data_IF_369416002730
#
_entry.id   IF_369416002730
#
_cell.length_a   1.000
_cell.length_b   1.000
_cell.length_c   1.000
_cell.angle_alpha   90.00
_cell.angle_beta   90.00
_cell.angle_gamma   90.00
#
_symmetry.space_group_name_H-M   'P 1'
#
loop_
_entity.id
_entity.type
_entity.pdbx_description
1 polymer ?
#
# COMPACT_ATOMS: atom_id res chain seq x y z
N UNK A 1 -2.60 -29.31 13.06
CA UNK A 1 -4.21 -29.45 12.54
C UNK A 1 -4.87 -29.18 12.95
N UNK A 2 -5.54 -28.19 12.99
CA UNK A 2 -7.25 -27.63 13.77
C UNK A 2 -8.31 -28.29 13.37
N UNK A 3 -9.34 -28.58 14.40
CA UNK A 3 -10.28 -29.70 14.33
C UNK A 3 -11.34 -28.02 14.57
N UNK A 4 -11.61 -28.29 13.05
CA UNK A 4 -13.01 -27.59 13.07
C UNK A 4 -14.31 -27.53 13.63
N UNK A 5 -14.71 -29.08 14.14
CA UNK A 5 -15.75 -29.95 14.25
C UNK A 5 -15.69 -29.57 16.01
N UNK A 6 -15.03 -28.79 16.78
CA UNK A 6 -14.70 -28.57 18.09
C UNK A 6 -15.12 -27.09 18.41
N UNK A 7 -15.60 -26.39 16.55
CA UNK A 7 -15.64 -24.47 16.71
C UNK A 7 -17.38 -24.50 17.27
N UNK A 8 -17.43 -23.79 18.34
CA UNK A 8 -18.79 -23.68 18.34
C UNK A 8 -19.10 -21.87 17.99
N UNK A 9 -17.99 -20.79 17.82
CA UNK A 9 -18.44 -19.98 17.11
C UNK A 9 -17.39 -19.48 16.44
N UNK A 10 -18.10 -18.77 15.35
CA UNK A 10 -17.22 -18.64 13.76
C UNK A 10 -17.33 -17.22 13.68
N UNK A 11 -16.74 -16.32 13.47
CA UNK A 11 -16.73 -14.83 13.13
C UNK A 11 -15.66 -14.75 12.02
N UNK A 12 -16.71 -14.10 11.30
CA UNK A 12 -15.79 -13.45 10.13
C UNK A 12 -15.75 -12.28 9.93
N UNK A 13 -14.61 -11.64 9.95
CA UNK A 13 -14.03 -10.17 9.60
C UNK A 13 -13.96 -9.72 8.62
N UNK A 14 -13.91 -8.20 8.33
CA UNK A 14 -13.41 -7.71 6.82
C UNK A 14 -14.13 -8.81 6.07
N UNK A 15 -15.96 -9.29 6.19
CA UNK A 15 -16.60 -9.89 5.20
C UNK A 15 -16.58 -9.60 3.76
N UNK A 16 -16.71 -7.88 3.62
CA UNK A 16 -16.68 -6.93 2.16
C UNK A 16 -15.63 -7.89 1.77
N UNK A 17 -14.28 -7.22 2.40
CA UNK A 17 -13.14 -7.24 1.72
C UNK A 17 -12.23 -9.17 0.94
N UNK A 18 -13.60 -9.59 1.95
CA UNK A 18 -12.76 -11.55 1.65
C UNK A 18 -13.57 -11.36 0.50
N UNK A 19 -14.79 -10.86 -0.04
CA UNK A 19 -15.59 -11.15 -0.81
C UNK A 19 -15.16 -10.42 -1.75
N UNK A 20 -15.10 -8.90 -2.03
CA UNK A 20 -13.54 -8.75 -3.62
C UNK A 20 -12.51 -9.72 -3.47
N UNK A 21 -12.08 -10.16 -2.77
CA UNK A 21 -10.86 -11.05 -2.86
C UNK A 21 -11.32 -12.55 -3.22
N UNK A 22 -12.70 -13.11 -3.91
CA UNK A 22 -13.16 -13.85 -4.54
C UNK A 22 -12.96 -15.36 -3.02
N UNK A 23 -12.99 -15.21 -2.21
CA UNK A 23 -12.48 -16.12 -0.95
C UNK A 23 -13.79 -16.69 -0.25
N UNK A 24 -14.88 -15.82 -1.31
CA UNK A 24 -16.68 -17.15 -0.68
C UNK A 24 -16.42 -18.20 -0.65
N UNK A 25 -16.26 -19.13 -1.55
CA UNK A 25 -16.56 -20.42 -1.91
C UNK A 25 -15.21 -21.04 -0.39
N UNK A 26 -14.62 -20.95 -0.51
CA UNK A 26 -13.70 -21.25 0.80
C UNK A 26 -13.81 -20.87 2.20
N UNK A 27 -14.85 -19.66 2.02
CA UNK A 27 -15.66 -19.47 3.46
C UNK A 27 -16.42 -20.27 3.98
N UNK A 28 -17.57 -20.38 2.72
CA UNK A 28 -18.57 -21.54 2.76
C UNK A 28 -17.98 -23.09 2.88
N UNK A 29 -16.82 -23.66 2.73
CA UNK A 29 -16.35 -24.58 2.58
C UNK A 29 -15.71 -24.99 4.60
N UNK A 30 -15.25 -23.88 4.90
CA UNK A 30 -14.76 -23.85 5.86
C UNK A 30 -15.81 -23.79 6.94
N UNK A 31 -16.77 -23.11 6.80
CA UNK A 31 -18.23 -23.54 7.13
C UNK A 31 -19.01 -24.51 7.59
N UNK A 32 -18.89 -25.51 6.65
CA UNK A 32 -19.59 -26.64 6.33
C UNK A 32 -18.67 -27.81 7.23
N UNK A 33 -17.56 -27.58 7.56
CA UNK A 33 -16.43 -28.50 8.58
C UNK A 33 -17.07 -27.95 9.98
N UNK A 34 -17.67 -26.37 9.99
CA UNK A 34 -18.15 -26.47 11.80
C UNK A 34 -19.26 -27.02 11.83
N UNK A 35 -19.63 -28.32 11.70
CA UNK A 35 -21.35 -29.01 12.61
C UNK A 35 -22.03 -28.47 13.69
N UNK A 36 -20.99 -28.24 14.59
CA UNK A 36 -21.29 -28.31 16.06
C UNK A 36 -21.52 -26.55 16.10
N UNK A 37 -21.13 -25.49 14.89
CA UNK A 37 -21.10 -23.99 15.47
C UNK A 37 -22.45 -23.39 16.09
N UNK A 38 -22.65 -23.21 17.08
CA UNK A 38 -23.88 -22.25 17.82
C UNK A 38 -24.35 -21.01 17.50
N UNK A 39 -22.88 -20.30 16.86
CA UNK A 39 -23.39 -19.08 16.90
C UNK A 39 -22.02 -18.56 15.79
N UNK A 40 -22.58 -17.61 14.62
CA UNK A 40 -21.90 -17.14 13.63
C UNK A 40 -21.99 -15.22 13.70
N UNK A 41 -20.51 -14.81 13.91
CA UNK A 41 -20.59 -13.17 14.21
C UNK A 41 -20.04 -13.05 12.85
N UNK A 42 -20.49 -11.96 12.14
CA UNK A 42 -19.79 -11.61 10.78
C UNK A 42 -19.85 -9.73 11.14
N UNK A 43 -18.92 -9.36 10.88
CA UNK A 43 -18.52 -8.32 11.08
C UNK A 43 -17.94 -7.70 9.84
N UNK A 44 -18.09 -6.08 9.04
CA UNK A 44 -17.83 -5.63 7.44
C UNK A 44 -18.18 -4.20 8.02
N UNK A 45 -17.27 -3.01 7.26
CA UNK A 45 -17.28 -1.78 7.08
C UNK A 45 -18.87 -1.64 6.38
N UNK A 46 -18.85 -2.06 5.32
CA UNK A 46 -19.76 -1.84 4.34
C UNK A 46 -21.13 -3.46 4.41
N UNK A 47 -21.88 -3.08 4.04
CA UNK A 47 -22.60 -4.14 3.56
C UNK A 47 -23.64 -3.96 1.94
N UNK A 48 -22.55 -4.30 1.38
CA UNK A 48 -23.27 -4.33 -0.16
C UNK A 48 -24.29 -5.47 -0.33
N UNK A 49 -25.31 -5.17 -0.86
CA UNK A 49 -26.50 -6.64 -1.35
C UNK A 49 -25.52 -7.75 -1.29
N UNK A 50 -24.29 -7.88 -2.20
CA UNK A 50 -23.39 -9.21 -2.08
C UNK A 50 -23.26 -9.61 -0.88
N UNK A 51 -22.59 -8.90 0.28
CA UNK A 51 -22.71 -9.47 1.50
C UNK A 51 -23.69 -10.04 2.26
N UNK A 52 -24.66 -9.41 2.09
CA UNK A 52 -25.85 -9.31 2.74
C UNK A 52 -26.64 -11.22 2.21
N UNK A 53 -26.53 -10.91 0.75
CA UNK A 53 -27.15 -12.46 0.37
C UNK A 53 -26.01 -13.87 0.93
N UNK A 54 -25.11 -12.95 0.84
CA UNK A 54 -23.86 -14.39 0.94
C UNK A 54 -24.14 -14.59 2.82
N UNK A 55 -24.53 -13.61 3.77
CA UNK A 55 -25.00 -13.74 5.17
C UNK A 55 -25.83 -14.83 5.09
N UNK A 56 -27.02 -14.70 4.49
CA UNK A 56 -28.32 -15.24 4.57
C UNK A 56 -27.99 -17.16 4.21
N UNK A 57 -27.00 -17.48 3.25
CA UNK A 57 -26.56 -18.80 3.13
C UNK A 57 -26.17 -19.60 4.65
N UNK A 58 -25.70 -18.95 5.22
CA UNK A 58 -25.16 -19.62 6.51
C UNK A 58 -25.22 -18.80 7.67
N UNK A 59 -26.01 -17.54 7.99
CA UNK A 59 -26.58 -17.26 9.07
C UNK A 59 -28.19 -17.36 9.23
N UNK A 60 -28.56 -17.95 10.07
CA UNK A 60 -30.53 -18.10 10.26
C UNK A 60 -30.34 -16.36 11.28
N UNK A 61 -31.53 -16.46 10.74
CA UNK A 61 -32.25 -15.27 11.67
C UNK A 61 -31.13 -14.18 12.33
N UNK A 62 -30.18 -13.87 11.19
CA UNK A 62 -29.08 -13.14 11.68
C UNK A 62 -29.93 -11.97 12.32
N UNK A 63 -29.31 -11.10 13.22
CA UNK A 63 -29.18 -9.82 13.94
C UNK A 63 -28.36 -8.91 13.20
N UNK A 64 -29.42 -7.94 13.02
CA UNK A 64 -28.36 -6.36 12.11
C UNK A 64 -28.07 -5.90 13.35
N UNK A 65 -26.74 -5.74 13.64
CA UNK A 65 -26.55 -4.89 14.81
C UNK A 65 -25.64 -3.57 13.56
N UNK A 66 -26.20 -2.56 13.11
CA UNK A 66 -25.45 -1.27 12.91
C UNK A 66 -25.33 -0.29 14.10
N UNK A 67 -24.28 0.18 13.56
CA UNK A 67 -23.68 1.23 14.42
C UNK A 67 -24.03 2.66 13.94
N UNK A 68 -24.67 3.25 14.55
CA UNK A 68 -26.06 4.58 14.28
C UNK A 68 -24.73 5.79 13.87
N UNK A 69 -24.07 5.07 15.09
CA UNK A 69 -22.43 6.24 14.75
C UNK A 69 -21.71 6.21 13.08
N UNK A 70 -21.28 6.31 12.53
CA UNK A 70 -21.07 6.42 11.02
C UNK A 70 -20.34 7.63 11.20
N UNK A 71 -19.65 8.07 12.26
CA UNK A 71 -18.62 8.13 12.61
C UNK A 71 -17.50 7.66 13.05
N UNK A 72 -16.38 7.09 11.75
CA UNK A 72 -15.69 6.24 11.63
C UNK A 72 -14.50 7.02 12.55
N UNK A 73 -14.42 6.70 14.05
CA UNK A 73 -13.43 6.79 15.15
C UNK A 73 -12.47 7.14 14.71
N UNK A 74 -12.27 8.41 13.77
CA UNK A 74 -10.20 8.48 13.09
C UNK A 74 -9.53 8.60 14.08
N UNK A 75 -8.76 7.92 14.24
CA UNK A 75 -7.88 8.40 15.78
C UNK A 75 -7.45 10.19 15.04
N UNK A 76 -7.08 10.38 16.34
CA UNK A 76 -6.52 11.93 16.23
C UNK A 76 -5.02 11.71 15.21
N UNK A 77 -5.49 11.84 13.91
CA UNK A 77 -4.15 11.52 12.85
C UNK A 77 -4.35 12.67 12.15
N UNK A 78 -2.94 13.43 11.96
CA UNK A 78 -2.76 14.29 11.10
C UNK A 78 -2.52 14.20 9.48
N UNK A 79 -3.25 14.56 9.05
CA UNK A 79 -3.20 13.63 7.66
C UNK A 79 -2.18 15.08 6.83
N UNK A 80 -1.76 14.85 5.40
CA UNK A 80 -0.71 15.59 4.69
C UNK A 80 -0.73 14.86 3.42
N UNK A 81 -0.89 15.61 2.56
CA UNK A 81 -1.01 15.34 0.92
C UNK A 81 0.29 16.41 0.41
N UNK A 82 1.57 15.61 -0.15
CA UNK A 82 2.08 16.42 -1.42
C UNK A 82 1.96 15.85 -2.44
N UNK A 83 1.76 17.42 -3.42
CA UNK A 83 1.67 17.23 -4.81
C UNK A 83 3.18 16.59 -5.03
N UNK A 84 3.52 15.82 -5.66
CA UNK A 84 4.62 15.81 -6.68
C UNK A 84 4.37 14.81 -8.05
N UNK A 85 5.50 14.78 -8.78
CA UNK A 85 5.86 14.34 -9.80
C UNK A 85 6.53 12.55 -9.52
N UNK A 86 5.88 11.41 -10.34
CA UNK A 86 6.09 10.38 -9.69
C UNK A 86 7.60 9.71 -9.72
N UNK A 87 8.07 10.06 -10.15
CA UNK A 87 9.75 10.49 -10.47
C UNK A 87 10.38 11.18 -9.02
N UNK A 88 9.79 12.08 -8.53
CA UNK A 88 10.56 12.10 -7.06
C UNK A 88 9.82 11.95 -5.84
N UNK A 89 8.61 10.62 -5.83
CA UNK A 89 7.94 10.21 -4.89
C UNK A 89 8.72 9.68 -3.78
N UNK A 90 10.02 9.45 -4.25
CA UNK A 90 11.16 8.66 -3.26
C UNK A 90 12.23 9.86 -2.60
N UNK A 91 12.21 10.82 -3.28
CA UNK A 91 12.96 12.01 -2.84
C UNK A 91 11.94 12.41 -1.73
N UNK A 92 10.47 12.49 -1.87
CA UNK A 92 9.81 13.34 -0.80
C UNK A 92 9.67 12.25 0.59
N UNK A 93 9.73 11.08 0.09
CA UNK A 93 9.61 9.69 0.77
C UNK A 93 11.30 9.97 2.12
N UNK A 94 11.97 9.98 1.62
CA UNK A 94 13.26 10.43 1.85
C UNK A 94 13.46 11.69 3.23
N UNK A 95 12.65 12.58 2.91
CA UNK A 95 12.53 13.79 3.76
C UNK A 95 12.01 13.07 5.05
N UNK A 96 10.47 12.78 4.71
CA UNK A 96 9.62 12.31 5.53
C UNK A 96 10.77 11.13 6.90
N UNK A 97 11.17 10.44 6.00
CA UNK A 97 11.83 9.17 6.57
C UNK A 97 13.10 10.05 7.76
N UNK A 98 13.62 11.43 6.79
CA UNK A 98 14.47 11.78 7.82
C UNK A 98 14.07 12.96 9.07
N UNK A 99 12.73 12.89 9.08
CA UNK A 99 11.90 13.69 10.07
C UNK A 99 11.05 12.83 11.05
N UNK A 100 11.30 11.70 10.71
CA UNK A 100 10.79 10.36 11.64
C UNK A 100 11.60 10.64 12.97
N UNK A 101 10.61 10.61 13.82
CA UNK A 101 11.69 9.88 15.40
C UNK A 101 12.75 8.91 15.30
N UNK A 102 13.24 9.15 16.74
CA UNK A 102 13.95 7.59 16.79
C UNK A 102 13.45 6.69 17.24
N UNK A 103 12.41 6.74 17.91
CA UNK A 103 11.60 6.05 18.33
C UNK A 103 10.26 5.60 17.61
N UNK A 104 10.15 6.41 16.31
CA UNK A 104 9.18 6.27 15.32
C UNK A 104 9.38 4.62 14.79
N UNK A 105 8.20 4.27 14.23
CA UNK A 105 7.81 3.36 13.27
C UNK A 105 7.23 3.79 11.94
N UNK A 106 7.70 3.50 11.14
CA UNK A 106 6.85 3.90 9.81
C UNK A 106 6.43 2.83 8.67
N UNK A 107 4.90 2.97 8.50
CA UNK A 107 4.68 1.95 7.26
C UNK A 107 4.32 2.40 6.16
N UNK A 108 4.71 2.45 5.09
CA UNK A 108 4.83 2.37 3.98
C UNK A 108 3.74 1.79 3.06
N UNK A 109 2.66 1.95 2.46
CA UNK A 109 1.74 1.49 1.28
C UNK A 109 2.31 1.73 -0.35
N UNK A 110 2.28 0.30 -0.76
CA UNK A 110 2.11 0.56 -2.47
C UNK A 110 1.26 -0.50 -2.94
N UNK A 111 0.84 0.26 -3.66
CA UNK A 111 -0.37 -0.84 -4.65
C UNK A 111 0.21 -2.34 -5.31
N UNK A 112 1.33 -2.04 -5.70
CA UNK A 112 1.90 -3.39 -6.06
C UNK A 112 3.30 -4.06 -5.28
N UNK A 113 3.52 -5.25 -5.27
CA UNK A 113 4.48 -6.33 -5.05
C UNK A 113 6.13 -5.69 -5.35
N UNK A 114 5.82 -5.84 -7.02
CA UNK A 114 6.78 -5.05 -7.69
C UNK A 114 7.65 -3.81 -6.69
N UNK A 115 6.65 -2.79 -6.77
CA UNK A 115 7.44 -1.43 -6.61
C UNK A 115 7.39 -1.67 -4.54
N UNK A 116 7.00 -2.58 -4.20
CA UNK A 116 7.35 -2.90 -2.89
C UNK A 116 8.74 -3.10 -2.87
N UNK A 117 9.37 -4.09 -3.56
CA UNK A 117 10.71 -4.35 -3.65
C UNK A 117 11.52 -3.35 -4.54
N UNK A 118 11.23 -2.30 -5.43
CA UNK A 118 12.12 -0.89 -5.91
C UNK A 118 11.77 -0.19 -4.80
N UNK A 119 10.95 -0.01 -4.01
CA UNK A 119 11.44 1.27 -3.20
C UNK A 119 12.25 0.39 -2.09
N UNK A 120 11.92 -0.31 -1.42
CA UNK A 120 13.03 -0.98 -0.74
C UNK A 120 14.54 -1.20 -1.31
N UNK A 121 14.92 -1.38 -2.02
CA UNK A 121 16.04 -1.75 -2.68
C UNK A 121 16.94 -0.02 -3.09
N UNK A 122 15.87 0.65 -3.42
CA UNK A 122 16.27 2.47 -3.56
C UNK A 122 16.56 2.76 -2.22
N UNK A 123 15.61 2.35 -1.23
CA UNK A 123 16.24 3.41 0.22
C UNK A 123 17.77 2.29 1.04
N UNK A 124 17.96 0.93 0.80
CA UNK A 124 18.82 0.45 0.96
C UNK A 124 20.17 1.36 0.44
N UNK A 125 19.70 1.52 -1.55
CA UNK A 125 20.61 2.11 -1.72
C UNK A 125 21.35 3.92 -1.26
N UNK A 126 20.50 4.14 -0.64
CA UNK A 126 20.48 5.49 0.09
C UNK A 126 20.81 5.14 1.72
N UNK A 127 21.34 4.05 2.25
CA UNK A 127 21.46 3.87 3.47
C UNK A 127 20.33 3.78 4.61
N UNK A 128 19.17 4.03 4.11
CA UNK A 128 17.52 3.66 4.76
C UNK A 128 17.72 2.45 4.90
N UNK A 129 17.53 1.63 6.10
CA UNK A 129 17.10 -0.09 6.31
C UNK A 129 15.44 0.27 6.21
N UNK A 130 14.64 -0.34 5.43
CA UNK A 130 13.72 -1.04 4.55
C UNK A 130 13.24 -2.05 5.41
N UNK A 131 12.16 -2.87 5.31
CA UNK A 131 11.89 -4.17 4.80
C UNK A 131 10.65 -3.92 4.06
N UNK A 132 10.51 -5.22 3.19
CA UNK A 132 9.32 -5.49 2.25
C UNK A 132 8.64 -6.15 2.59
N UNK A 133 7.40 -6.36 2.61
CA UNK A 133 6.38 -7.24 2.84
C UNK A 133 4.80 -7.61 1.68
N UNK A 134 5.28 -8.65 1.03
CA UNK A 134 4.10 -9.27 0.13
C UNK A 134 3.86 -10.22 0.05
N UNK A 135 2.23 -10.46 -0.60
CA UNK A 135 2.03 -12.16 -0.99
C UNK A 135 3.07 -12.74 -1.53
N UNK A 136 4.38 -12.63 -2.40
CA UNK A 136 5.02 -13.83 -3.00
C UNK A 136 5.75 -13.89 -1.94
N UNK A 137 6.08 -13.50 -0.21
CA UNK A 137 6.64 -13.92 0.55
C UNK A 137 6.16 -15.35 1.31
N UNK A 138 7.29 -16.08 1.56
CA UNK A 138 7.48 -17.51 2.42
C UNK A 138 6.53 -16.63 3.84
N UNK A 139 5.81 -17.60 3.86
CA UNK A 139 4.70 -17.32 5.46
C UNK A 139 5.30 -16.91 6.49
N UNK A 140 6.77 -18.31 6.63
CA UNK A 140 7.40 -17.84 7.89
C UNK A 140 8.61 -16.40 8.12
N UNK A 141 8.87 -15.65 6.76
CA UNK A 141 9.53 -14.88 6.78
C UNK A 141 8.82 -13.90 7.14
N UNK A 142 7.83 -14.00 6.29
CA UNK A 142 6.73 -12.46 6.71
C UNK A 142 6.15 -12.26 8.43
N UNK A 143 6.14 -13.59 9.06
CA UNK A 143 5.92 -13.65 10.26
C UNK A 143 6.94 -13.24 10.98
N UNK A 144 8.08 -13.33 10.73
CA UNK A 144 9.41 -12.84 11.34
C UNK A 144 9.59 -11.39 11.27
N UNK A 145 9.62 -10.83 10.14
CA UNK A 145 9.47 -9.63 9.23
C UNK A 145 8.49 -8.47 10.46
N UNK A 146 7.15 -9.43 10.66
CA UNK A 146 6.26 -8.79 11.70
C UNK A 146 6.68 -8.78 12.69
N UNK A 147 7.12 -9.69 13.57
CA UNK A 147 7.63 -9.52 14.78
C UNK A 147 8.90 -8.80 15.09
N UNK A 148 9.64 -8.69 13.73
CA UNK A 148 11.11 -7.39 14.18
C UNK A 148 10.48 -6.26 13.88
N UNK A 149 9.27 -6.05 13.47
CA UNK A 149 8.83 -4.93 13.08
C UNK A 149 7.66 -4.14 14.63
N UNK A 150 7.00 -5.44 15.27
CA UNK A 150 6.77 -5.15 16.53
C UNK A 150 7.71 -4.94 17.39
N UNK A 151 8.28 -5.85 17.55
CA UNK A 151 9.36 -5.10 18.41
C UNK A 151 10.36 -3.88 18.23
N UNK A 152 10.03 -3.46 17.44
CA UNK A 152 10.94 -2.21 16.79
C UNK A 152 12.20 -2.44 16.63
N UNK A 153 12.85 -3.38 16.14
CA UNK A 153 13.85 -4.19 15.49
C UNK A 153 14.34 -3.23 13.52
N UNK A 154 12.97 -3.58 13.33
CA UNK A 154 12.79 -2.78 12.25
C UNK A 154 11.86 -1.36 12.19
N UNK A 155 12.36 -0.78 11.72
CA UNK A 155 11.41 0.61 11.91
C UNK A 155 11.01 1.21 10.71
N UNK A 156 10.79 0.58 9.54
CA UNK A 156 10.45 1.18 7.98
C UNK A 156 10.28 -0.34 7.29
N UNK A 157 8.61 -0.33 7.13
CA UNK A 157 8.05 -1.37 6.41
C UNK A 157 7.51 -1.26 5.52
N UNK A 158 7.75 -1.48 4.28
CA UNK A 158 7.14 -1.29 2.76
C UNK A 158 6.09 -2.27 2.45
N UNK A 159 4.75 -2.21 2.67
CA UNK A 159 3.78 -3.15 1.91
C UNK A 159 2.88 -2.97 0.96
N UNK A 160 1.84 -4.38 0.50
CA UNK A 160 0.94 -3.71 -0.16
C UNK A 160 0.08 -4.26 0.86
N UNK A 161 -1.18 -3.63 0.59
CA UNK A 161 -2.47 -4.18 1.31
C UNK A 161 -2.98 -4.46 2.29
N UNK A 162 -2.87 -6.35 1.15
CA UNK A 162 -3.42 -7.07 1.74
C UNK A 162 -1.99 -8.07 2.38
N UNK A 163 -0.91 -7.65 2.40
CA UNK A 163 0.35 -7.96 3.13
C UNK A 163 0.37 -7.33 4.74
N UNK A 164 0.17 -6.01 4.64
CA UNK A 164 -0.43 -5.13 5.91
C UNK A 164 -1.55 -5.77 6.68
N UNK A 165 -2.05 -6.05 6.25
CA UNK A 165 -3.73 -6.96 6.91
C UNK A 165 -2.91 -7.54 8.23
N UNK A 166 -3.75 -7.79 9.40
CA UNK A 166 -3.75 -8.11 10.35
C UNK A 166 -1.89 -7.48 11.12
N UNK A 167 -1.67 -6.62 10.57
CA UNK A 167 -0.31 -5.74 11.07
C UNK A 167 -1.40 -4.77 12.35
N UNK A 168 -1.18 -5.35 13.55
CA UNK A 168 -1.40 -4.81 14.47
C UNK A 168 -0.03 -4.44 15.44
N UNK A 169 -0.25 -3.33 15.42
CA UNK A 169 1.46 -2.68 15.53
C UNK A 169 0.73 -1.32 16.19
N UNK A 170 1.03 -1.13 17.22
CA UNK A 170 0.64 0.24 18.11
C UNK A 170 2.19 0.54 18.03
N UNK A 171 2.81 0.54 17.62
CA UNK A 171 4.42 1.47 17.37
C UNK A 171 4.32 2.53 16.37
N UNK A 172 3.17 2.29 15.22
CA UNK A 172 3.25 2.82 14.04
C UNK A 172 2.82 4.52 14.31
N UNK A 173 4.15 4.94 13.99
CA UNK A 173 3.65 7.00 14.16
C UNK A 173 3.17 7.20 13.09
N UNK A 174 3.84 6.71 12.06
CA UNK A 174 3.61 7.46 10.50
C UNK A 174 3.48 6.65 9.12
N UNK A 175 2.19 6.70 8.43
CA UNK A 175 1.41 5.63 7.74
C UNK A 175 1.92 6.97 6.37
N UNK A 176 2.68 5.99 5.19
CA UNK A 176 2.77 6.80 3.83
C UNK A 176 1.95 5.91 2.60
N UNK A 177 1.47 6.65 2.40
CA UNK A 177 0.13 6.33 0.95
C UNK A 177 1.57 6.84 0.12
N UNK A 178 2.83 6.25 -0.44
CA UNK A 178 3.43 6.03 -1.49
C UNK A 178 2.55 6.02 -3.17
N UNK A 179 1.98 5.03 -2.79
CA UNK A 179 0.66 4.96 -3.93
C UNK A 179 -0.71 5.38 -3.22
N UNK A 180 -1.79 5.76 -3.24
CA UNK A 180 -3.03 5.73 -3.00
C UNK A 180 -3.44 5.13 -3.44
N UNK A 181 -4.61 4.03 -2.68
CA UNK A 181 -5.11 3.15 -3.10
C UNK A 181 -6.36 3.45 -3.52
N UNK A 182 -6.98 2.76 -4.26
CA UNK A 182 -7.95 2.34 -5.59
C UNK A 182 -9.32 2.96 -4.97
N UNK A 183 -9.33 2.49 -4.18
CA UNK A 183 -10.39 2.49 -3.16
C UNK A 183 -10.29 3.39 -1.70
N UNK A 184 -11.90 3.88 -1.70
CA UNK A 184 -11.56 4.87 -0.31
C UNK A 184 -11.36 4.49 1.17
N UNK A 185 -12.02 3.21 0.90
CA UNK A 185 -11.97 2.46 2.33
C UNK A 185 -10.89 1.95 2.61
N UNK A 186 -9.67 1.75 1.83
CA UNK A 186 -8.45 1.33 1.73
C UNK A 186 -7.79 2.31 2.28
N UNK A 187 -8.30 3.82 1.71
CA UNK A 187 -7.43 4.67 2.38
C UNK A 187 -7.76 4.67 4.11
N UNK A 188 -8.95 4.93 4.63
CA UNK A 188 -9.50 4.89 6.36
C UNK A 188 -8.45 3.83 7.00
N UNK A 189 -8.01 2.55 6.11
CA UNK A 189 -8.06 1.26 6.81
C UNK A 189 -6.21 1.13 7.12
N UNK A 190 -5.77 2.16 6.16
CA UNK A 190 -4.33 2.59 5.35
C UNK A 190 -4.26 3.50 7.27
N UNK A 191 -4.66 4.85 6.94
CA UNK A 191 -4.38 5.44 8.09
C UNK A 191 -4.42 5.34 9.67
N UNK A 192 -5.63 4.54 9.33
CA UNK A 192 -5.92 3.58 10.91
C UNK A 192 -4.78 2.74 11.38
N UNK A 193 -3.90 2.44 10.56
CA UNK A 193 -2.51 1.99 10.98
C UNK A 193 -1.91 2.61 12.20
N UNK A 194 -2.19 3.80 12.38
CA UNK A 194 -1.61 4.83 13.37
C UNK A 194 -2.24 5.67 14.00
N UNK A 195 -2.43 6.53 14.85
CA UNK A 195 -2.92 7.12 15.92
C UNK A 195 -4.01 6.24 16.92
N UNK A 196 -3.56 5.17 17.09
CA UNK A 196 -3.89 4.07 18.21
C UNK A 196 -4.02 4.47 19.52
N UNK A 197 -4.46 3.71 20.75
CA UNK A 197 -4.36 4.03 21.70
C UNK A 197 -3.69 5.45 22.53
N UNK A 198 -4.60 6.83 21.53
CA UNK A 198 -4.38 7.82 22.21
C UNK A 198 -2.77 8.34 21.84
N UNK A 199 -2.67 7.60 21.08
CA UNK A 199 -1.22 8.67 20.56
C UNK A 199 -1.41 9.05 19.33
N UNK A 200 -0.47 10.17 18.84
CA UNK A 200 -0.96 11.18 17.77
C UNK A 200 -0.24 10.25 16.97
N UNK A 201 -0.73 10.10 15.72
CA UNK A 201 -0.25 9.93 14.36
C UNK A 201 -0.39 11.00 13.29
N UNK A 202 0.45 10.57 12.11
CA UNK A 202 1.02 11.00 10.89
C UNK A 202 0.61 10.42 9.38
N UNK A 203 -0.10 10.69 8.37
CA UNK A 203 -0.19 10.21 7.41
C UNK A 203 -0.31 10.81 6.26
N UNK A 204 0.62 10.58 5.22
CA UNK A 204 0.98 11.11 4.47
C UNK A 204 0.85 10.64 2.80
N UNK A 205 0.48 11.22 1.98
CA UNK A 205 -0.38 10.82 1.37
C UNK A 205 0.97 11.49 -0.41
N UNK A 206 1.61 10.47 -1.50
CA UNK A 206 2.45 11.43 -2.53
C UNK A 206 1.26 11.20 -3.35
N UNK A 207 0.40 12.47 -3.84
CA UNK A 207 -0.22 12.54 -4.34
C UNK A 207 0.35 12.88 -5.88
N UNK A 208 0.18 12.19 -6.98
CA UNK A 208 0.84 12.21 -8.69
C UNK A 208 -0.40 13.21 -9.21
N UNK A 209 0.08 13.81 -10.20
CA UNK A 209 -1.24 14.54 -11.21
C UNK A 209 -2.56 13.43 -11.77
N UNK A 210 -2.41 12.61 -11.64
CA UNK A 210 -3.44 11.08 -12.06
C UNK A 210 -4.29 10.77 -10.63
N UNK A 211 -3.70 10.89 -9.49
CA UNK A 211 -4.42 10.26 -8.15
C UNK A 211 -5.17 11.87 -7.48
N UNK A 212 -4.96 12.80 -7.97
CA UNK A 212 -5.88 14.12 -7.74
C UNK A 212 -7.32 14.22 -7.47
N UNK A 213 -7.78 13.43 -8.46
CA UNK A 213 -9.30 13.02 -8.42
C UNK A 213 -9.59 12.22 -6.70
N UNK A 214 -8.93 11.16 -6.82
CA UNK A 214 -8.65 10.13 -5.86
C UNK A 214 -8.71 10.65 -4.37
N UNK A 215 -7.89 11.76 -4.17
CA UNK A 215 -8.25 12.35 -2.89
C UNK A 215 -9.31 13.41 -2.58
N UNK A 216 -10.01 14.31 -3.68
CA UNK A 216 -11.16 14.44 -3.97
C UNK A 216 -12.35 13.70 -3.16
N UNK A 217 -12.44 12.29 -4.25
CA UNK A 217 -12.91 11.24 -3.83
C UNK A 217 -13.15 10.79 -2.50
N UNK A 218 -11.51 10.88 -1.92
CA UNK A 218 -11.62 9.95 -0.38
C UNK A 218 -12.17 11.21 0.68
N UNK A 219 -11.75 11.95 0.61
CA UNK A 219 -11.97 13.71 1.13
C UNK A 219 -13.61 13.97 0.89
N UNK A 220 -14.65 13.70 0.01
CA UNK A 220 -16.06 13.53 0.02
C UNK A 220 -16.64 12.47 0.52
N UNK A 221 -16.19 11.28 0.89
CA UNK A 221 -16.71 9.98 0.77
C UNK A 221 -16.82 10.01 2.81
N UNK A 222 -15.38 10.49 3.21
CA UNK A 222 -15.65 9.94 4.39
C UNK A 222 -15.43 11.40 5.40
N UNK A 223 -15.67 12.48 4.58
CA UNK A 223 -15.67 13.93 5.76
C UNK A 223 -14.65 14.66 5.62
N UNK A 224 -13.55 13.89 5.06
CA UNK A 224 -11.97 14.05 5.76
C UNK A 224 -11.52 15.45 4.87
N UNK A 225 -10.72 16.12 5.69
CA UNK A 225 -9.81 17.44 5.34
C UNK A 225 -8.56 17.04 5.01
N UNK A 226 -7.56 16.61 3.82
CA UNK A 226 -6.26 16.30 3.53
C UNK A 226 -5.66 17.77 3.23
N UNK A 227 -5.03 18.66 3.87
CA UNK A 227 -4.19 19.62 3.54
C UNK A 227 -2.96 19.10 2.38
N UNK A 228 -3.25 20.06 1.52
CA UNK A 228 -1.79 19.95 0.74
C UNK A 228 -0.88 20.75 1.03
N UNK A 229 0.20 19.81 1.50
CA UNK A 229 1.70 20.80 2.03
C UNK A 229 2.67 20.58 0.94
N UNK A 230 3.82 21.29 1.18
CA UNK A 230 4.76 21.21 0.70
C UNK A 230 5.94 20.13 1.30
N UNK A 231 6.69 20.25 0.45
CA UNK A 231 7.92 19.22 0.89
C UNK A 231 8.15 19.23 2.24
N UNK A 232 8.17 18.22 3.33
CA UNK A 232 9.17 18.29 4.60
C UNK A 232 10.22 18.79 4.46
N UNK A 233 10.80 19.86 4.87
CA UNK A 233 12.30 20.72 4.98
C UNK A 233 13.09 19.42 5.95
N UNK A 234 14.42 19.29 5.35
CA UNK A 234 15.80 18.57 6.39
C UNK A 234 15.67 18.81 7.27
N UNK A 235 15.61 17.80 8.29
CA UNK A 235 15.59 18.42 9.58
C UNK A 235 17.24 19.05 9.95
N UNK A 236 17.40 20.01 11.27
CA UNK A 236 18.01 21.31 11.37
C UNK A 236 19.77 20.16 11.62
N UNK A 237 20.56 20.22 11.05
CA UNK A 237 22.58 19.81 11.13
C UNK A 237 22.12 18.79 9.91
N UNK A 238 20.98 19.00 8.83
CA UNK A 238 21.11 17.86 7.22
C UNK A 238 20.83 18.90 6.55
N UNK A 239 22.57 19.09 5.97
CA UNK A 239 21.97 19.98 4.82
C UNK A 239 22.02 19.73 3.27
N UNK A 240 22.21 18.32 3.19
CA UNK A 240 22.00 17.22 1.84
C UNK A 240 20.74 16.57 2.08
N UNK A 241 20.44 16.09 0.93
CA UNK A 241 19.12 15.25 0.06
C UNK A 241 19.79 13.90 0.08
N UNK A 242 19.79 12.20 1.30
CA UNK A 242 20.11 11.61 0.83
C UNK A 242 19.58 11.01 -0.48
N UNK A 243 18.58 11.21 -0.73
CA UNK A 243 17.94 10.96 -2.39
C UNK A 243 17.86 12.33 -2.64
N UNK A 244 18.43 12.55 -4.16
CA UNK A 244 18.64 13.51 -4.81
C UNK A 244 16.77 13.70 -5.90
N UNK A 245 16.55 15.17 -5.38
CA UNK A 245 15.45 15.52 -6.57
C UNK A 245 15.70 15.23 -8.11
N UNK A 246 14.95 14.89 -8.88
CA UNK A 246 15.04 15.34 -9.86
C UNK A 246 14.71 16.39 -10.81
N UNK A 247 15.03 17.43 -11.39
CA UNK A 247 14.39 18.67 -12.00
C UNK A 247 13.75 17.79 -13.22
N UNK A 248 14.81 16.99 -13.77
CA UNK A 248 13.67 17.40 -15.40
C UNK A 248 13.29 16.01 -15.71
N UNK A 249 12.88 15.71 -14.65
CA UNK A 249 12.15 14.33 -15.19
C UNK A 249 10.70 13.86 -14.91
N UNK A 250 10.01 15.11 -14.21
CA UNK A 250 8.60 15.22 -13.95
C UNK A 250 7.50 14.88 -15.06
N UNK A 251 7.93 15.23 -16.18
CA UNK A 251 7.69 15.29 -17.42
C UNK A 251 7.41 13.80 -18.35
N UNK A 252 8.99 12.91 -17.82
CA UNK A 252 9.26 12.29 -18.78
C UNK A 252 8.76 10.91 -17.98
N UNK A 253 8.92 10.71 -16.84
CA UNK A 253 8.32 9.71 -16.33
C UNK A 253 7.51 9.00 -16.59
N UNK A 254 7.20 7.94 -16.22
CA UNK A 254 6.17 7.00 -16.49
C UNK A 254 5.68 6.61 -15.07
N UNK A 255 4.67 5.75 -14.82
CA UNK A 255 4.24 5.05 -13.76
C UNK A 255 4.66 5.01 -12.26
N UNK A 256 5.90 4.43 -12.67
CA UNK A 256 7.12 3.97 -12.09
C UNK A 256 8.21 5.03 -11.35
N UNK A 257 8.46 5.97 -12.43
CA UNK A 257 9.38 6.86 -12.28
C UNK A 257 10.55 6.68 -13.26
N UNK A 258 9.79 5.47 -13.98
CA UNK A 258 10.53 5.23 -15.29
C UNK A 258 10.87 6.45 -16.87
N UNK A 259 11.50 6.25 -17.10
CA UNK A 259 11.97 7.28 -18.24
C UNK A 259 11.64 6.68 -19.51
N UNK A 260 10.69 7.68 -20.31
CA UNK A 260 10.39 6.63 -21.64
C UNK A 260 11.41 7.55 -22.47
N UNK A 261 12.17 6.46 -23.49
CA UNK A 261 13.11 7.27 -24.27
C UNK A 261 12.56 6.84 -25.46
N UNK A 262 12.30 7.42 -26.68
CA UNK A 262 12.16 7.31 -27.67
C UNK A 262 13.55 7.24 -28.45
N UNK A 263 14.06 6.20 -29.20
CA UNK A 263 14.79 5.92 -30.05
C UNK A 263 14.04 5.93 -31.72
N UNK A 264 14.60 6.87 -32.58
CA UNK A 264 14.57 6.76 -33.66
C UNK A 264 15.57 5.57 -34.34
N UNK A 265 15.02 4.14 -34.32
CA UNK A 265 15.73 3.02 -34.65
C UNK A 265 14.61 2.36 -35.71
N UNK A 266 15.21 2.28 -37.05
CA UNK A 266 14.92 1.35 -37.89
C UNK A 266 14.46 0.16 -38.01
N UNK A 267 12.99 -0.29 -38.05
CA UNK A 267 12.66 -1.42 -37.46
C UNK A 267 13.26 -3.19 -37.98
N UNK A 268 14.03 -2.76 -38.78
CA UNK A 268 14.62 -4.13 -38.96
C UNK A 268 16.37 -4.44 -38.16
N UNK A 269 16.64 -3.14 -37.30
CA UNK A 269 18.10 -3.41 -36.89
C UNK A 269 18.51 -3.60 -35.54
N UNK A 270 17.31 -3.84 -34.42
CA UNK A 270 16.99 -4.51 -32.96
C UNK A 270 16.12 -5.23 -33.19
N UNK A 271 16.18 -6.38 -32.53
CA UNK A 271 15.17 -7.50 -31.85
C UNK A 271 14.56 -7.02 -30.32
N UNK A 272 13.60 -6.03 -29.68
CA UNK A 272 12.94 -6.02 -27.93
C UNK A 272 14.29 -6.90 -27.28
N UNK A 273 14.67 -7.78 -27.38
CA UNK A 273 15.43 -8.41 -26.86
C UNK A 273 17.33 -7.55 -26.50
N UNK A 274 17.65 -7.82 -28.24
CA UNK A 274 19.00 -7.47 -28.34
C UNK A 274 18.99 -5.47 -27.64
N UNK A 275 17.72 -4.74 -27.37
CA UNK A 275 17.52 -3.21 -26.98
C UNK A 275 17.94 -3.54 -25.99
N UNK A 276 17.05 -4.14 -25.26
CA UNK A 276 16.71 -4.11 -23.41
C UNK A 276 18.45 -4.48 -23.00
N UNK A 277 18.91 -5.36 -23.28
CA UNK A 277 20.31 -5.78 -23.48
C UNK A 277 21.19 -5.19 -23.19
N UNK A 278 20.59 -4.02 -24.30
CA UNK A 278 21.82 -3.05 -24.77
C UNK A 278 21.98 -1.75 -24.01
N UNK A 279 20.67 -1.99 -23.69
CA UNK A 279 20.38 -0.41 -22.26
C UNK A 279 21.14 -0.89 -20.86
N UNK A 280 20.77 -2.35 -20.76
CA UNK A 280 21.30 -2.57 -19.18
C UNK A 280 22.89 -2.66 -19.54
N UNK A 281 23.37 -2.91 -20.44
CA UNK A 281 24.97 -2.75 -20.32
C UNK A 281 25.42 -1.57 -20.52
N UNK A 282 24.54 -0.46 -21.24
CA UNK A 282 25.25 0.76 -21.29
C UNK A 282 24.88 1.72 -20.30
N UNK A 283 23.86 1.42 -19.29
CA UNK A 283 23.42 2.34 -18.00
C UNK A 283 23.74 1.91 -16.97
N UNK A 284 24.50 0.52 -17.32
CA UNK A 284 24.90 -0.25 -15.66
C UNK A 284 23.68 -0.38 -15.13
N UNK A 285 22.62 -0.86 -15.35
CA UNK A 285 21.34 -0.99 -14.69
C UNK A 285 20.89 -2.34 -14.60
N UNK A 286 19.72 -3.12 -13.77
CA UNK A 286 19.40 -4.41 -13.60
C UNK A 286 18.65 -4.72 -14.79
N UNK A 287 18.18 -5.44 -15.41
CA UNK A 287 17.34 -5.79 -16.09
C UNK A 287 15.80 -5.72 -16.14
N UNK A 288 15.66 -5.85 -14.23
CA UNK A 288 14.41 -5.71 -13.41
C UNK A 288 13.80 -4.25 -13.79
N UNK A 289 15.17 -3.54 -14.41
CA UNK A 289 14.55 -2.11 -14.45
C UNK A 289 14.06 -1.35 -15.61
N UNK A 290 14.34 -2.45 -16.63
CA UNK A 290 13.73 -2.21 -17.79
C UNK A 290 12.50 -2.56 -17.89
N UNK A 291 12.07 -1.48 -18.49
CA UNK A 291 10.46 -1.22 -18.33
C UNK A 291 9.71 -1.91 -19.82
N UNK A 292 8.66 -2.18 -20.36
CA UNK A 292 8.19 -2.44 -21.53
C UNK A 292 8.57 -1.73 -22.79
N UNK A 293 8.88 -2.09 -23.50
CA UNK A 293 9.65 -1.64 -24.95
C UNK A 293 8.56 -2.15 -26.27
N UNK A 294 7.58 -0.76 -26.22
CA UNK A 294 6.76 -0.65 -27.39
C UNK A 294 7.05 -0.14 -28.51
N UNK A 295 6.81 -1.03 -29.80
CA UNK A 295 6.94 -0.05 -31.19
C UNK A 295 5.88 0.41 -31.24
N UNK A 296 6.15 2.06 -31.52
CA UNK A 296 4.87 2.41 -32.24
C UNK A 296 5.38 2.75 -34.29
N UNK A 297 3.89 2.68 -34.80
CA UNK A 297 4.17 1.81 -36.02
C UNK A 297 4.05 3.59 -36.55
N UNK A 298 4.12 5.08 -36.16
CA UNK A 298 4.17 6.17 -36.28
C UNK A 298 4.87 6.44 -37.37
N UNK A 299 5.07 6.09 -38.30
CA UNK A 299 5.09 7.41 -39.57
C UNK A 299 4.25 8.15 -39.47
N UNK A 300 4.01 9.29 -39.20
CA UNK A 300 3.58 10.54 -39.38
C UNK A 300 3.89 11.76 -40.15
N UNK A 301 3.79 11.63 -40.85
CA UNK A 301 3.94 13.14 -41.75
C UNK A 301 4.52 14.40 -41.23
#
# INVERSE_FOLDING_TARGET
HLKLQDISIFCLDEADRMLDMGFFPDILWVIEKMPNRSQTLLFSATFPEEVLNIAEEFMVNAEHVMSDDLEVDIPEIDLYAVRIGRANKLWVLGRIIANMTEDGQMLIFSNTKRMVDVIVERLGKFQMKAVGIHGDMPQNKRERLLNDFRSGKEKIVVATDVAARGLDVDGITVVVNYDLPDDTESFVHRIGRTGRMGRKGEAWSLVSKEDRGSVEKICSTWGLTIPFVETPSLPEGIDRDLVRKREDWDEVADSFGMVRINLDIGQNDLTKRALADWIVKLAKISEIVVGEITQSDEQSQ
#
